data_IF_257219897727
#
_entry.id   IF_257219897727
#
_cell.length_a   1.000
_cell.length_b   1.000
_cell.length_c   1.000
_cell.angle_alpha   90.00
_cell.angle_beta   90.00
_cell.angle_gamma   90.00
#
_symmetry.space_group_name_H-M   'P 1'
#
loop_
_entity.id
_entity.type
_entity.pdbx_description
1 polymer ?
#
# COMPACT_ATOMS: atom_id res chain seq x y z
N UNK A 1 6.27 -16.58 1.28
CA UNK A 1 7.44 -17.52 1.00
C UNK A 1 8.57 -17.49 2.20
N UNK A 2 9.55 -16.56 1.48
CA UNK A 2 10.96 -16.29 2.92
C UNK A 2 10.74 -16.36 3.92
N UNK A 3 9.82 -16.07 4.37
CA UNK A 3 9.47 -16.10 5.98
C UNK A 3 8.63 -17.38 6.50
N UNK A 4 8.68 -18.15 5.80
CA UNK A 4 7.92 -19.53 5.96
C UNK A 4 9.37 -20.62 6.31
N UNK A 5 10.69 -19.98 5.03
CA UNK A 5 11.77 -20.72 5.04
C UNK A 5 12.72 -20.58 6.02
N UNK A 6 13.00 -19.21 6.89
CA UNK A 6 13.70 -18.81 7.03
C UNK A 6 13.02 -18.40 8.76
N UNK A 7 13.23 -18.62 10.05
CA UNK A 7 13.07 -18.35 11.40
C UNK A 7 13.56 -16.89 11.68
N UNK A 8 14.23 -16.49 11.19
CA UNK A 8 15.30 -15.28 11.39
C UNK A 8 14.65 -13.70 10.25
N UNK A 9 13.75 -14.46 8.89
CA UNK A 9 13.37 -13.39 8.47
C UNK A 9 12.52 -12.68 9.17
N UNK A 10 12.71 -11.13 8.89
CA UNK A 10 11.90 -10.22 9.28
C UNK A 10 11.26 -9.39 7.71
N UNK A 11 9.99 -8.69 7.90
CA UNK A 11 9.71 -8.08 6.95
C UNK A 11 8.92 -6.94 7.29
N UNK A 12 8.66 -5.87 6.48
CA UNK A 12 7.80 -4.50 6.67
C UNK A 12 7.61 -4.57 4.89
N UNK A 13 5.53 -4.63 5.31
CA UNK A 13 4.99 -4.48 4.80
C UNK A 13 4.35 -2.89 4.10
N UNK A 14 4.95 -2.41 2.93
CA UNK A 14 4.27 -1.12 2.69
C UNK A 14 3.12 -1.11 2.33
N UNK A 15 2.21 -0.69 2.21
CA UNK A 15 1.21 0.09 1.50
C UNK A 15 0.45 1.91 1.68
N UNK A 16 -0.26 2.20 0.84
CA UNK A 16 -0.67 3.49 0.47
C UNK A 16 -2.05 3.77 1.06
N UNK A 17 -2.06 4.72 2.03
CA UNK A 17 -3.90 4.86 2.61
C UNK A 17 -4.83 5.01 1.11
N UNK A 18 -5.86 4.11 1.71
CA UNK A 18 -6.62 4.23 0.37
C UNK A 18 -7.06 5.32 -0.47
N UNK A 19 -7.16 6.30 -0.55
CA UNK A 19 -7.57 7.65 -1.19
C UNK A 19 -6.00 7.73 -1.90
N UNK A 20 -5.12 7.98 -1.27
CA UNK A 20 -3.94 7.77 -2.00
C UNK A 20 -3.47 6.83 -3.09
N UNK A 21 -3.49 5.34 -3.20
CA UNK A 21 -3.81 4.68 -3.47
C UNK A 21 -4.54 4.83 -5.10
N UNK A 22 -5.86 5.08 -4.37
CA UNK A 22 -7.16 5.29 -5.51
C UNK A 22 -6.49 6.44 -6.81
N UNK A 23 -6.02 7.56 -5.62
CA UNK A 23 -5.68 8.53 -6.29
C UNK A 23 -4.08 8.19 -7.77
N UNK A 24 -2.95 7.72 -7.08
CA UNK A 24 -2.44 7.53 -7.67
C UNK A 24 -2.73 6.58 -9.07
N UNK A 25 -4.00 5.50 -9.08
CA UNK A 25 -4.56 4.85 -10.05
C UNK A 25 -5.18 5.56 -11.07
N UNK A 26 -5.99 7.09 -10.82
CA UNK A 26 -6.64 7.64 -11.59
C UNK A 26 -5.39 8.54 -12.43
N UNK A 27 -3.98 9.26 -11.78
CA UNK A 27 -3.37 9.60 -12.34
C UNK A 27 -2.80 8.79 -13.48
N UNK A 28 -2.46 7.32 -13.27
CA UNK A 28 -2.10 6.91 -14.44
C UNK A 28 -3.23 6.28 -15.79
N UNK A 29 -4.26 7.39 -15.28
CA UNK A 29 -5.53 7.09 -16.61
C UNK A 29 -5.84 6.06 -16.68
N UNK A 30 -5.90 5.59 -18.13
CA UNK A 30 -6.72 4.43 -19.21
C UNK A 30 -5.92 3.19 -18.11
N UNK A 31 -4.37 3.24 -18.51
CA UNK A 31 -3.86 2.34 -18.74
C UNK A 31 -3.82 1.83 -16.90
N UNK A 32 -3.85 2.81 -15.76
CA UNK A 32 -3.46 2.11 -14.88
C UNK A 32 -5.09 1.64 -13.91
N UNK A 33 -6.31 2.14 -15.32
CA UNK A 33 -7.69 1.41 -14.94
C UNK A 33 -7.86 0.21 -15.56
N UNK A 34 -6.89 0.11 -16.69
CA UNK A 34 -6.79 -1.93 -17.60
C UNK A 34 -5.96 -2.59 -16.52
N UNK A 35 -5.12 -1.69 -15.73
CA UNK A 35 -4.12 -2.39 -15.22
C UNK A 35 -4.98 -3.80 -13.85
N UNK A 36 -5.46 -2.66 -13.14
CA UNK A 36 -6.04 -2.85 -11.67
C UNK A 36 -7.08 -3.60 -11.95
N UNK A 37 -7.79 -4.10 -13.73
CA UNK A 37 -8.54 -5.26 -13.98
C UNK A 37 -8.31 -6.45 -14.12
N UNK A 38 -6.72 -5.96 -14.85
CA UNK A 38 -6.14 -7.25 -14.89
C UNK A 38 -5.44 -7.97 -13.28
N UNK A 39 -4.40 -7.14 -12.72
CA UNK A 39 -4.35 -7.81 -11.59
C UNK A 39 -5.31 -7.93 -10.46
N UNK A 40 -6.84 -7.77 -10.58
CA UNK A 40 -8.19 -8.27 -9.95
C UNK A 40 -8.43 -9.76 -10.35
N UNK A 41 -8.68 -10.12 -11.42
CA UNK A 41 -8.75 -11.73 -11.92
C UNK A 41 -7.46 -12.68 -10.84
N UNK A 42 -6.01 -12.02 -11.12
CA UNK A 42 -5.23 -13.07 -10.55
C UNK A 42 -5.72 -12.95 -8.98
N UNK A 43 -5.97 -12.05 -8.19
CA UNK A 43 -6.44 -11.90 -6.97
C UNK A 43 -8.04 -12.64 -6.43
N UNK A 44 -8.66 -12.76 -7.34
CA UNK A 44 -9.68 -13.43 -7.14
C UNK A 44 -9.04 -15.04 -7.66
N UNK A 45 -8.59 -15.56 -8.21
CA UNK A 45 -7.49 -17.05 -8.29
C UNK A 45 -7.44 -17.23 -7.06
N UNK A 46 -6.50 -16.43 -6.53
CA UNK A 46 -5.93 -16.81 -5.48
C UNK A 46 -6.96 -17.21 -4.06
N UNK A 47 -8.39 -16.63 -4.24
CA UNK A 47 -9.66 -16.99 -3.49
C UNK A 47 -9.24 -15.89 -2.28
N UNK A 48 -8.30 -14.70 -2.41
CA UNK A 48 -9.27 -13.60 -1.35
C UNK A 48 -10.37 -12.75 -1.07
N UNK A 49 -10.79 -13.19 -2.16
CA UNK A 49 -12.01 -12.00 -2.29
C UNK A 49 -13.46 -13.24 -3.09
N UNK A 50 -13.03 -14.51 -3.22
CA UNK A 50 -13.73 -14.90 -4.19
C UNK A 50 -15.05 -15.55 -3.09
N UNK A 51 -15.23 -15.56 -2.16
CA UNK A 51 -16.45 -15.20 -0.98
C UNK A 51 -17.14 -13.95 -1.01
N UNK A 52 -16.80 -13.09 -1.19
CA UNK A 52 -17.75 -11.84 -0.83
C UNK A 52 -18.46 -11.47 -1.90
N UNK A 53 -17.70 -11.64 -3.44
CA UNK A 53 -18.49 -11.01 -4.43
C UNK A 53 -18.15 -12.04 -5.85
N UNK A 54 -19.97 -12.35 -6.41
CA UNK A 54 -20.22 -13.27 -7.27
C UNK A 54 -18.97 -12.40 -8.59
N UNK A 55 -18.63 -13.23 -9.62
CA UNK A 55 -18.20 -12.43 -11.13
C UNK A 55 -18.58 -11.57 -12.07
N UNK A 56 -19.84 -11.79 -12.02
CA UNK A 56 -20.79 -10.81 -12.42
C UNK A 56 -20.89 -9.69 -11.74
N UNK A 57 -20.99 -9.52 -10.54
CA UNK A 57 -21.00 -8.13 -9.90
C UNK A 57 -20.17 -7.87 -10.07
N UNK A 58 -18.78 -8.01 -10.21
CA UNK A 58 -17.68 -7.68 -10.68
C UNK A 58 -17.51 -6.72 -12.15
N UNK A 59 -18.08 -7.13 -12.59
CA UNK A 59 -18.46 -6.12 -14.13
C UNK A 59 -19.31 -4.87 -13.95
N UNK A 60 -19.98 -4.73 -13.35
CA UNK A 60 -20.54 -4.09 -12.58
C UNK A 60 -20.13 -2.55 -11.74
N UNK A 61 -18.70 -3.11 -11.19
CA UNK A 61 -17.91 -2.41 -10.39
C UNK A 61 -17.10 -1.33 -11.29
N UNK A 62 -17.04 0.10 -11.00
CA UNK A 62 -16.03 1.17 -11.38
C UNK A 62 -14.38 0.54 -11.52
N UNK A 63 -13.61 1.36 -12.04
CA UNK A 63 -12.27 0.86 -12.50
C UNK A 63 -11.83 1.13 -10.74
N UNK A 64 -12.19 2.52 -10.17
CA UNK A 64 -11.72 2.34 -8.91
C UNK A 64 -12.53 1.76 -7.57
N UNK A 65 -13.35 1.48 -7.91
CA UNK A 65 -14.02 -0.11 -6.88
C UNK A 65 -13.00 -0.87 -7.11
N UNK A 66 -12.81 -1.46 -8.16
CA UNK A 66 -12.15 -2.45 -8.63
C UNK A 66 -10.35 -2.30 -8.05
N UNK A 67 -9.68 -0.98 -8.37
CA UNK A 67 -8.68 -0.29 -7.35
C UNK A 67 -9.19 -0.88 -5.86
N UNK A 68 -10.14 -0.54 -5.54
CA UNK A 68 -10.08 -0.65 -4.10
C UNK A 68 -10.44 -2.21 -3.40
N UNK A 69 -11.13 -3.09 -3.97
CA UNK A 69 -10.96 -4.37 -4.08
C UNK A 69 -9.72 -5.03 -4.00
N UNK A 70 -8.42 -4.68 -5.37
CA UNK A 70 -7.23 -4.94 -5.26
C UNK A 70 -6.22 -4.52 -3.48
N UNK A 71 -7.05 -3.36 -2.96
CA UNK A 71 -6.15 -3.09 -2.16
C UNK A 71 -6.49 -4.16 -0.77
N UNK A 72 -7.59 -4.26 -0.66
CA UNK A 72 -8.57 -4.76 0.34
C UNK A 72 -7.75 -6.24 0.46
N UNK A 73 -7.13 -6.91 -1.09
CA UNK A 73 -7.29 -8.25 -1.42
C UNK A 73 -5.64 -7.91 -0.36
N UNK A 74 -4.56 -7.28 -0.62
CA UNK A 74 -3.60 -6.70 -0.23
C UNK A 74 -3.61 -6.93 1.60
N UNK A 75 -4.68 -5.94 1.82
CA UNK A 75 -4.55 -5.74 3.68
C UNK A 75 -4.98 -7.45 3.73
N UNK A 76 -6.06 -8.17 3.40
CA UNK A 76 -6.05 -9.64 3.91
C UNK A 76 -5.32 -10.26 3.69
N UNK A 77 -3.79 -9.86 3.21
CA UNK A 77 -2.80 -11.10 2.98
C UNK A 77 -1.92 -10.52 3.81
N UNK A 78 -1.92 -9.22 4.18
CA UNK A 78 -1.31 -9.02 5.26
C UNK A 78 -1.60 -8.77 6.63
N UNK A 79 -2.89 -9.38 7.18
CA UNK A 79 -3.29 -9.82 7.79
C UNK A 79 -3.23 -11.05 8.17
N UNK A 80 -3.69 -11.73 7.21
CA UNK A 80 -3.35 -13.86 7.27
C UNK A 80 -1.57 -13.84 7.58
N UNK A 81 -0.74 -12.62 7.07
CA UNK A 81 0.97 -13.20 7.14
C UNK A 81 1.51 -12.75 8.71
N UNK A 82 0.86 -11.50 9.67
CA UNK A 82 0.58 -11.02 10.16
C UNK A 82 0.17 -12.14 11.49
N UNK A 83 -0.81 -12.48 10.89
CA UNK A 83 -1.48 -14.26 12.10
C UNK A 83 -0.11 -15.04 12.13
N UNK A 84 0.19 -15.17 11.36
CA UNK A 84 0.99 -16.42 10.62
C UNK A 84 2.42 -16.13 11.48
N UNK A 85 2.80 -15.25 10.91
CA UNK A 85 4.38 -14.95 11.13
C UNK A 85 4.46 -13.72 12.67
N UNK A 86 3.72 -13.69 13.33
CA UNK A 86 3.81 -12.59 13.96
C UNK A 86 4.10 -10.87 13.89
N UNK A 87 3.17 -9.77 14.66
CA UNK A 87 4.00 -8.79 14.46
C UNK A 87 5.16 -7.92 14.56
N UNK A 88 5.78 -9.25 15.58
CA UNK A 88 7.47 -8.58 15.62
C UNK A 88 8.18 -9.40 14.70
N UNK A 89 7.80 -10.31 13.87
CA UNK A 89 8.49 -10.30 12.40
C UNK A 89 7.90 -9.43 10.95
N UNK A 90 6.86 -9.38 11.38
CA UNK A 90 5.97 -8.19 10.15
C UNK A 90 5.30 -7.24 10.43
N UNK A 91 6.11 -6.14 10.16
CA UNK A 91 5.91 -4.77 10.42
C UNK A 91 5.09 -4.55 9.14
N UNK A 92 3.91 -3.40 9.27
CA UNK A 92 3.14 -2.72 8.22
C UNK A 92 3.45 -1.04 8.62
N UNK A 93 3.66 -0.35 7.38
CA UNK A 93 3.95 1.01 7.62
C UNK A 93 2.94 1.74 6.12
N UNK A 94 2.54 2.89 6.33
CA UNK A 94 1.89 3.49 5.59
C UNK A 94 3.15 4.17 4.50
N UNK A 95 2.75 4.60 3.46
CA UNK A 95 3.86 5.03 2.46
C UNK A 95 3.81 7.07 2.92
N UNK A 96 3.09 7.21 3.72
CA UNK A 96 2.76 8.97 4.01
C UNK A 96 3.44 8.92 5.00
N UNK A 97 3.45 8.34 5.93
CA UNK A 97 4.91 8.53 7.47
C UNK A 97 6.30 7.82 6.81
N UNK A 98 6.39 7.15 5.44
CA UNK A 98 7.96 6.79 5.14
C UNK A 98 7.72 8.27 4.43
N UNK A 99 7.20 8.94 3.73
CA UNK A 99 7.54 10.04 2.75
C UNK A 99 7.98 11.68 4.14
N UNK A 100 6.60 11.54 4.94
CA UNK A 100 6.63 12.39 5.71
C UNK A 100 8.04 12.30 6.19
N UNK A 101 8.32 11.71 7.10
CA UNK A 101 9.67 11.20 7.92
C UNK A 101 10.91 10.31 7.30
N UNK A 102 11.09 10.39 6.35
CA UNK A 102 11.89 9.02 5.62
C UNK A 102 13.42 8.65 6.91
N UNK A 103 14.15 9.47 7.47
CA UNK A 103 14.92 9.26 7.84
C UNK A 103 14.61 8.51 9.42
N UNK A 104 13.50 9.10 10.07
CA UNK A 104 13.10 8.50 11.44
C UNK A 104 12.06 7.01 10.75
N UNK A 105 11.86 7.09 9.69
CA UNK A 105 11.29 5.79 9.51
C UNK A 105 12.35 4.56 9.11
N UNK A 106 13.08 5.05 8.54
CA UNK A 106 14.24 4.31 8.23
C UNK A 106 15.12 3.73 9.41
N UNK A 107 15.37 4.46 10.27
CA UNK A 107 15.91 4.35 11.62
C UNK A 107 14.97 3.38 12.76
N UNK A 108 13.74 3.54 12.30
CA UNK A 108 12.46 2.50 13.20
C UNK A 108 12.66 1.09 11.85
N UNK A 109 12.87 1.06 10.82
CA UNK A 109 13.03 -0.23 10.02
C UNK A 109 14.73 -0.93 10.63
N UNK A 110 15.33 0.01 10.87
CA UNK A 110 16.79 -0.78 11.43
C UNK A 110 16.48 -1.32 12.48
N UNK A 111 15.90 -0.53 13.74
CA UNK A 111 15.97 -1.20 14.87
C UNK A 111 14.77 -2.52 14.85
N UNK A 112 13.85 -2.92 13.86
CA UNK A 112 12.90 -3.68 13.76
C UNK A 112 13.74 -4.76 12.80
N UNK A 113 14.61 -4.86 12.29
CA UNK A 113 15.64 -5.67 11.71
C UNK A 113 17.11 -6.36 12.72
N UNK A 114 17.03 -5.50 13.36
CA UNK A 114 18.02 -5.76 14.71
C UNK A 114 19.50 -5.47 13.85
N UNK A 115 19.11 -4.11 13.06
CA UNK A 115 20.77 -3.79 13.06
C UNK A 115 20.79 -2.50 13.42
N UNK A 116 22.20 -2.25 13.84
CA UNK A 116 22.96 -1.28 14.50
C UNK A 116 23.44 -0.23 13.36
N UNK A 117 23.09 0.63 12.70
CA UNK A 117 23.65 1.28 11.78
C UNK A 117 23.99 2.82 12.58
N UNK A 118 24.96 3.35 12.07
CA UNK A 118 25.45 4.37 12.09
C UNK A 118 24.80 5.71 12.47
N UNK A 119 24.69 6.65 13.32
CA UNK A 119 23.58 7.78 13.36
C UNK A 119 22.99 8.55 11.91
N UNK A 120 24.13 8.79 11.46
CA UNK A 120 23.88 9.22 10.13
C UNK A 120 23.64 8.44 8.62
N UNK A 121 23.32 7.14 9.00
CA UNK A 121 22.84 5.91 7.76
C UNK A 121 21.62 6.70 7.32
N UNK A 122 20.92 6.60 8.23
CA UNK A 122 19.45 6.75 7.96
C UNK A 122 19.49 8.63 7.05
N UNK A 123 19.54 9.13 7.50
CA UNK A 123 19.79 10.34 7.04
C UNK A 123 20.11 10.12 5.56
N UNK A 124 21.45 9.77 5.24
CA UNK A 124 22.38 9.54 3.83
C UNK A 124 21.33 8.62 2.97
N UNK A 125 20.52 7.14 3.68
CA UNK A 125 19.74 7.21 3.47
C UNK A 125 18.54 7.39 2.32
N UNK A 126 17.86 8.73 3.22
CA UNK A 126 16.71 9.44 3.41
C UNK A 126 16.78 10.56 2.10
N UNK A 127 18.37 10.80 2.12
CA UNK A 127 19.10 12.22 0.86
C UNK A 127 19.10 10.81 -0.21
N UNK A 128 19.00 9.97 -0.28
CA UNK A 128 19.60 9.01 -1.78
C UNK A 128 18.57 8.65 -2.50
N UNK A 129 18.88 8.41 -3.65
CA UNK A 129 18.19 7.79 -4.99
C UNK A 129 16.91 7.02 -4.23
N UNK A 130 16.64 6.53 -3.50
CA UNK A 130 15.21 5.58 -3.49
C UNK A 130 14.01 7.06 -2.83
N UNK A 131 14.88 8.25 -2.61
CA UNK A 131 13.83 8.90 -2.11
C UNK A 131 13.91 10.46 -3.15
N UNK A 132 14.68 10.44 -4.08
CA UNK A 132 14.96 11.40 -4.66
C UNK A 132 15.05 11.50 -5.68
N UNK A 133 14.74 9.71 -6.91
CA UNK A 133 14.47 9.71 -8.03
C UNK A 133 13.93 8.56 -8.59
N UNK A 134 12.48 9.00 -9.40
CA UNK A 134 11.69 8.19 -10.42
C UNK A 134 12.45 6.37 -10.68
N UNK A 135 12.05 5.78 -10.00
CA UNK A 135 12.47 4.31 -10.53
C UNK A 135 12.57 3.41 -11.51
N UNK A 136 11.15 4.04 -11.99
CA UNK A 136 10.76 3.60 -13.09
C UNK A 136 11.30 4.36 -14.50
N UNK A 137 11.66 5.73 -14.53
CA UNK A 137 12.17 6.75 -15.71
C UNK A 137 13.08 7.04 -15.62
N UNK A 138 14.43 6.90 -14.49
CA UNK A 138 15.33 7.36 -14.54
C UNK A 138 15.71 8.72 -14.15
N UNK A 139 14.68 9.89 -14.05
CA UNK A 139 14.42 10.94 -14.50
C UNK A 139 14.51 11.81 -12.92
N UNK A 140 15.11 13.01 -12.57
CA UNK A 140 15.18 13.71 -11.48
C UNK A 140 13.07 13.65 -11.19
N UNK A 141 12.92 13.39 -9.99
CA UNK A 141 11.55 13.14 -9.52
C UNK A 141 11.42 13.65 -8.39
N UNK A 142 10.94 14.86 -8.46
CA UNK A 142 10.53 15.86 -6.79
C UNK A 142 9.66 14.77 -5.73
N UNK A 143 10.12 14.79 -5.06
CA UNK A 143 8.86 14.07 -3.86
C UNK A 143 7.53 15.34 -4.40
N UNK A 144 7.62 16.70 -3.99
CA UNK A 144 6.58 18.00 -4.74
C UNK A 144 5.97 17.89 -5.78
N UNK A 145 7.04 17.27 -6.89
CA UNK A 145 5.89 16.76 -8.46
C UNK A 145 4.84 15.61 -8.25
N UNK A 146 5.42 14.80 -7.31
CA UNK A 146 4.51 12.89 -7.38
C UNK A 146 3.03 14.07 -6.56
N UNK A 147 3.82 14.69 -5.02
CA UNK A 147 2.65 15.10 -4.38
C UNK A 147 2.05 16.29 -5.27
N UNK A 148 2.30 16.56 -5.81
CA UNK A 148 1.12 17.91 -6.59
C UNK A 148 0.49 17.67 -7.55
N UNK A 149 0.83 15.92 -8.12
CA UNK A 149 0.02 15.75 -9.28
C UNK A 149 -1.14 14.67 -8.39
N UNK A 150 -0.41 14.02 -7.46
CA UNK A 150 -1.65 13.48 -6.81
C UNK A 150 -2.56 14.39 -6.12
N UNK A 151 -2.40 15.41 -5.63
CA UNK A 151 -3.28 16.54 -5.22
C UNK A 151 -4.18 16.63 -6.24
N UNK A 152 -3.57 17.13 -7.36
CA UNK A 152 -4.47 18.16 -8.11
C UNK A 152 -5.30 16.72 -8.49
N UNK A 153 -5.14 15.61 -9.10
CA UNK A 153 -5.77 14.17 -9.56
C UNK A 153 -6.80 14.16 -8.53
N UNK A 154 -6.64 14.00 -6.82
CA UNK A 154 -7.58 13.60 -5.91
C UNK A 154 -8.61 14.94 -5.83
N UNK A 155 -8.14 16.01 -6.15
CA UNK A 155 -8.97 17.33 -6.32
C UNK A 155 -10.47 17.11 -7.71
N UNK A 156 -9.78 16.97 -8.44
CA UNK A 156 -10.52 16.83 -10.10
C UNK A 156 -11.74 15.13 -10.35
N UNK A 157 -11.29 14.35 -8.96
CA UNK A 157 -11.41 12.96 -8.99
C UNK A 157 -12.65 12.94 -7.35
N UNK A 158 -12.24 14.00 -6.62
CA UNK A 158 -12.21 13.98 -4.95
C UNK A 158 -13.88 13.21 -4.87
N UNK A 159 -15.09 13.60 -5.24
CA UNK A 159 -16.19 13.10 -5.05
C UNK A 159 -16.21 11.16 -5.44
N UNK A 160 -15.42 10.72 -6.42
CA UNK A 160 -15.21 9.52 -6.43
C UNK A 160 -14.67 8.74 -5.90
N UNK A 161 -13.32 9.20 -5.53
CA UNK A 161 -12.20 8.32 -4.71
C UNK A 161 -13.01 8.89 -3.09
N UNK A 162 -14.06 9.48 -2.63
CA UNK A 162 -14.31 9.53 -1.48
C UNK A 162 -15.07 8.64 -1.25
N UNK A 163 -16.31 8.50 -2.30
CA UNK A 163 -17.48 7.33 -2.18
C UNK A 163 -16.52 5.96 -2.60
N UNK A 164 -15.33 5.62 -3.11
CA UNK A 164 -14.93 4.75 -3.29
C UNK A 164 -14.35 4.17 -1.76
N UNK A 165 -13.99 5.21 -1.48
CA UNK A 165 -12.66 5.12 -0.41
C UNK A 165 -13.84 4.71 1.14
N UNK A 166 -15.41 5.23 1.27
CA UNK A 166 -15.99 4.96 2.11
C UNK A 166 -16.55 3.51 2.11
N UNK A 167 -17.54 3.27 0.18
CA UNK A 167 -17.34 1.72 -0.09
C UNK A 167 -16.36 0.75 0.51
N UNK A 168 -15.11 1.17 0.40
CA UNK A 168 -14.38 0.05 0.79
C UNK A 168 -14.09 0.03 2.09
N UNK A 169 -14.52 0.96 2.81
CA UNK A 169 -14.82 0.72 4.50
C UNK A 169 -15.33 0.31 5.16
N UNK A 170 -17.21 -0.06 4.05
CA UNK A 170 -18.17 -0.71 4.43
C UNK A 170 -18.07 -2.13 3.99
N UNK A 171 -17.63 -2.67 2.77
CA UNK A 171 -16.59 -3.61 2.58
C UNK A 171 -16.02 -4.80 3.79
N UNK A 172 -14.95 -3.54 4.00
CA UNK A 172 -13.73 -3.96 5.12
C UNK A 172 -14.67 -4.66 5.86
N UNK A 173 -15.38 -3.97 6.79
CA UNK A 173 -16.39 -4.16 7.89
C UNK A 173 -17.12 -5.17 7.76
N UNK A 174 -17.88 -5.56 6.55
CA UNK A 174 -18.55 -6.67 6.20
C UNK A 174 -18.02 -7.74 6.19
N UNK A 175 -17.01 -7.71 5.93
CA UNK A 175 -15.81 -9.15 5.50
C UNK A 175 -14.81 -9.36 7.32
N UNK A 176 -15.13 -8.21 8.02
CA UNK A 176 -14.18 -8.13 9.58
C UNK A 176 -12.88 -8.25 9.30
N UNK A 177 -12.27 -6.95 8.26
CA UNK A 177 -10.99 -6.75 7.95
C UNK A 177 -10.79 -5.61 8.11
N UNK A 178 -10.18 -5.36 9.57
CA UNK A 178 -9.51 -3.96 10.22
C UNK A 178 -8.64 -3.57 9.34
N UNK A 179 -8.97 -2.74 8.78
CA UNK A 179 -7.75 -1.64 7.91
C UNK A 179 -7.87 -0.30 8.19
N UNK A 180 -7.77 -0.18 9.78
CA UNK A 180 -7.16 1.37 9.76
C UNK A 180 -5.57 1.12 10.19
N UNK A 181 -5.40 2.28 10.15
CA UNK A 181 -4.01 2.77 9.95
C UNK A 181 -3.46 2.23 11.07
N UNK A 182 -2.34 1.15 10.88
CA UNK A 182 -1.60 0.60 11.88
C UNK A 182 -0.89 1.39 12.34
N UNK A 183 -0.99 2.42 12.87
CA UNK A 183 0.42 3.32 13.28
C UNK A 183 1.31 3.10 14.53
N UNK A 184 0.30 2.02 14.97
CA UNK A 184 1.30 1.14 15.81
C UNK A 184 2.60 0.08 15.98
N UNK A 185 2.77 -0.57 14.60
CA UNK A 185 2.94 -1.37 14.36
C UNK A 185 4.95 -1.49 13.74
N UNK A 186 5.05 -0.01 14.10
CA UNK A 186 6.54 0.36 13.91
C UNK A 186 6.88 0.60 15.59
N UNK A 187 6.15 0.57 16.57
CA UNK A 187 6.92 0.51 17.98
C UNK A 187 7.64 -0.39 18.28
#
# INVERSE_FOLDING_TARGET
AIMGLRADAHAILLYAPIEDFLASIAVKGLWGRRWVRQALIGQMQDGVLAQQFAPDEMFELTDLQVAGLGWLSHHSIYRKMQDRFGAGRLGICDSRSLLAEPAETVTKFFARFELHPDPEDSAAIAAGPAFTRNSKESTSYSRSDRERQIAATREANSDEIAKVAEWVRVVADGIGLDVAPVSSALR
#
